data_IF_263984937861
#
_entry.id   IF_263984937861
#
_cell.length_a   1.000
_cell.length_b   1.000
_cell.length_c   1.000
_cell.angle_alpha   90.00
_cell.angle_beta   90.00
_cell.angle_gamma   90.00
#
_symmetry.space_group_name_H-M   'P 1'
#
loop_
_entity.id
_entity.type
_entity.pdbx_description
1 polymer ?
#
# COMPACT_ATOMS: atom_id res chain seq x y z
N UNK A 1 15.62 -6.04 -5.43
CA UNK A 1 15.20 -6.90 -7.27
C UNK A 1 15.80 -6.33 -8.11
N UNK A 2 16.69 -6.98 -8.91
CA UNK A 2 17.09 -6.75 -10.08
C UNK A 2 15.75 -6.76 -11.43
N UNK A 3 16.13 -5.79 -12.51
CA UNK A 3 14.93 -5.56 -13.32
C UNK A 3 15.24 -6.75 -14.35
N UNK A 4 14.42 -7.41 -14.68
CA UNK A 4 14.51 -7.95 -15.86
C UNK A 4 14.91 -7.60 -17.49
N UNK A 5 16.29 -8.24 -18.28
CA UNK A 5 16.86 -7.85 -18.83
C UNK A 5 16.72 -7.44 -20.20
N UNK A 6 15.26 -8.00 -20.70
CA UNK A 6 15.25 -7.87 -22.09
C UNK A 6 14.04 -6.70 -22.31
N UNK A 7 14.11 -5.31 -21.83
CA UNK A 7 13.34 -4.22 -22.55
C UNK A 7 13.99 -3.60 -23.61
N UNK A 8 13.66 -3.31 -24.84
CA UNK A 8 13.75 -2.61 -25.59
C UNK A 8 13.91 -1.38 -25.51
N UNK A 9 15.03 -0.65 -26.27
CA UNK A 9 15.50 0.74 -25.76
C UNK A 9 14.02 1.65 -26.12
N UNK A 10 12.76 1.89 -25.29
CA UNK A 10 12.03 2.86 -24.99
C UNK A 10 12.22 3.33 -24.08
N UNK A 11 13.14 4.41 -23.87
CA UNK A 11 13.28 5.08 -22.34
C UNK A 11 12.56 5.19 -21.58
N UNK A 12 11.42 5.08 -22.05
CA UNK A 12 9.81 5.55 -21.35
C UNK A 12 9.39 4.15 -20.89
N UNK A 13 8.28 3.92 -19.76
CA UNK A 13 7.12 3.42 -19.87
C UNK A 13 6.30 3.65 -20.62
N UNK A 14 5.53 2.32 -21.22
CA UNK A 14 4.44 2.41 -21.54
C UNK A 14 3.67 3.47 -20.55
N UNK A 15 2.28 3.90 -21.09
CA UNK A 15 0.99 4.45 -20.26
C UNK A 15 0.59 3.34 -19.39
N UNK A 16 0.18 2.17 -20.20
CA UNK A 16 -0.07 0.63 -19.67
C UNK A 16 0.23 0.49 -18.76
N UNK A 17 1.95 0.77 -18.67
CA UNK A 17 2.64 0.04 -17.51
C UNK A 17 2.81 0.71 -16.82
N UNK A 18 3.15 2.14 -16.92
CA UNK A 18 3.10 3.43 -15.39
C UNK A 18 1.34 3.07 -15.21
N UNK A 19 0.48 2.84 -15.40
CA UNK A 19 -0.67 2.95 -15.21
C UNK A 19 -1.05 1.52 -14.05
N UNK A 20 -0.36 0.67 -14.48
CA UNK A 20 -0.37 -0.73 -13.54
C UNK A 20 0.45 -1.01 -12.39
N UNK A 21 1.60 0.08 -12.35
CA UNK A 21 2.54 0.60 -11.39
C UNK A 21 1.63 1.20 -10.25
N UNK A 22 0.77 2.29 -10.76
CA UNK A 22 0.33 3.14 -10.12
C UNK A 22 -0.99 2.60 -9.12
N UNK A 23 -1.82 1.67 -9.87
CA UNK A 23 -2.76 0.67 -9.57
C UNK A 23 -2.11 -0.33 -7.98
N UNK A 24 -1.34 -0.87 -8.70
CA UNK A 24 -0.37 -1.79 -7.58
C UNK A 24 0.21 -1.00 -6.73
N UNK A 25 0.63 -0.25 -6.71
CA UNK A 25 1.07 0.71 -5.70
C UNK A 25 0.29 1.38 -4.75
N UNK A 26 -0.81 1.92 -5.41
CA UNK A 26 -2.34 2.03 -4.14
C UNK A 26 -2.89 1.48 -3.72
N UNK A 27 -2.93 0.26 -4.29
CA UNK A 27 -3.54 -0.64 -3.68
C UNK A 27 -2.67 -1.05 -2.70
N UNK A 28 -1.22 -1.47 -2.41
CA UNK A 28 -0.33 -1.35 -1.19
C UNK A 28 -0.48 -0.67 -0.61
N UNK A 29 -0.57 0.89 -0.76
CA UNK A 29 -0.81 1.85 0.44
C UNK A 29 -1.82 1.97 1.11
N UNK A 30 -2.47 1.51 0.37
CA UNK A 30 -4.10 1.17 1.12
C UNK A 30 -3.91 0.03 1.83
N UNK A 31 -3.80 -1.10 1.60
CA UNK A 31 -3.61 -2.19 2.57
C UNK A 31 -2.83 -1.70 3.42
N UNK A 32 -1.50 -1.04 3.64
CA UNK A 32 -0.74 -0.78 4.68
C UNK A 32 -1.16 0.29 5.34
N UNK A 33 -2.11 1.36 5.39
CA UNK A 33 -2.76 2.48 5.94
C UNK A 33 -4.36 2.00 6.58
N UNK A 34 -4.71 1.05 5.54
CA UNK A 34 -5.77 0.32 6.66
C UNK A 34 -5.63 -0.54 8.02
N UNK A 35 -4.42 -1.38 7.54
CA UNK A 35 -4.30 -2.26 8.91
C UNK A 35 -4.05 -1.48 10.15
N UNK A 36 -3.02 0.11 9.55
CA UNK A 36 -2.51 0.94 11.11
C UNK A 36 -3.88 1.30 11.78
N UNK A 37 -4.90 1.49 10.56
CA UNK A 37 -5.73 2.40 11.21
C UNK A 37 -6.84 1.08 12.14
N UNK A 38 -7.52 0.28 11.31
CA UNK A 38 -7.39 -0.98 12.31
C UNK A 38 -7.28 -1.48 13.75
N UNK A 39 -5.42 -1.26 13.66
CA UNK A 39 -4.93 -1.74 14.73
C UNK A 39 -4.97 0.12 15.79
N UNK A 40 -4.74 0.85 15.42
CA UNK A 40 -4.98 2.01 16.19
C UNK A 40 -6.56 2.05 16.68
N UNK A 41 -7.48 1.68 15.87
CA UNK A 41 -8.92 1.63 16.57
C UNK A 41 -9.26 0.23 17.42
N UNK A 42 -8.76 -1.16 17.32
CA UNK A 42 -8.65 -1.71 18.48
C UNK A 42 -7.80 -1.09 19.96
N UNK A 43 -7.21 -0.45 19.07
CA UNK A 43 -5.95 -0.32 20.94
C UNK A 43 -6.79 1.00 21.26
N UNK A 44 -7.39 1.65 20.77
CA UNK A 44 -8.60 2.72 21.23
C UNK A 44 -9.17 2.48 21.56
N UNK A 45 -10.21 1.77 21.37
CA UNK A 45 -11.53 0.94 22.02
C UNK A 45 -11.40 -0.21 23.10
N UNK A 46 -10.01 -0.68 23.44
CA UNK A 46 -9.42 -1.28 24.50
C UNK A 46 -8.98 -0.47 25.90
N UNK A 47 -8.38 0.71 25.39
CA UNK A 47 -7.93 1.75 26.48
C UNK A 47 -9.48 2.38 27.02
N UNK A 48 -10.42 2.51 25.84
CA UNK A 48 -12.12 3.06 26.66
C UNK A 48 -12.80 2.10 27.38
N UNK A 49 -12.72 0.68 26.91
CA UNK A 49 -12.95 -0.29 27.58
C UNK A 49 -12.48 -0.63 29.14
N UNK A 50 -10.72 -0.19 28.95
CA UNK A 50 -9.83 0.06 30.76
C UNK A 50 -10.56 0.97 31.73
N UNK A 51 -10.70 1.96 30.78
CA UNK A 51 -11.22 3.71 31.90
C UNK A 51 -12.48 3.12 32.84
N UNK A 52 -13.23 2.41 32.04
CA UNK A 52 -14.47 2.30 32.41
C UNK A 52 -14.91 1.37 33.56
N UNK A 53 -14.02 0.34 33.61
CA UNK A 53 -14.04 -0.74 34.47
C UNK A 53 -13.26 -0.16 35.62
#
# INVERSE_FOLDING_TARGET
>A
MPLPVDIPMTRYLTSEQYRQMLVRDGDRRFKEWHNRFLSYQRKFQQELRSSRS
#
